data_IF_844438395474
#
_entry.id   IF_844438395474
#
_cell.length_a   1.000
_cell.length_b   1.000
_cell.length_c   1.000
_cell.angle_alpha   90.00
_cell.angle_beta   90.00
_cell.angle_gamma   90.00
#
_symmetry.space_group_name_H-M   'P 1'
#
loop_
_entity.id
_entity.type
_entity.pdbx_description
1 polymer ?
#
# COMPACT_ATOMS: atom_id res chain seq x y z
N UNK A 1 -19.82 -29.42 -22.24
CA UNK A 1 -21.01 -28.54 -21.31
C UNK A 1 -20.20 -28.41 -20.37
N UNK A 2 -19.66 -26.51 -20.01
CA UNK A 2 -18.97 -25.91 -19.07
C UNK A 2 -19.75 -25.41 -17.95
N UNK A 3 -19.77 -26.00 -16.85
CA UNK A 3 -20.48 -24.96 -16.16
C UNK A 3 -19.59 -24.38 -15.09
N UNK A 4 -19.62 -22.96 -14.89
CA UNK A 4 -18.90 -22.14 -14.41
C UNK A 4 -19.27 -22.37 -12.80
N UNK A 5 -18.02 -22.43 -11.59
CA UNK A 5 -18.48 -22.17 -10.10
C UNK A 5 -17.84 -21.29 -9.98
N UNK A 6 -19.08 -19.42 -9.91
CA UNK A 6 -18.45 -18.16 -9.63
C UNK A 6 -19.80 -18.37 -8.34
N UNK A 7 -19.30 -18.50 -7.42
CA UNK A 7 -20.51 -18.05 -6.22
C UNK A 7 -20.29 -19.10 -5.22
N UNK A 8 -19.85 -18.79 -4.23
CA UNK A 8 -20.38 -19.97 -2.99
C UNK A 8 -19.06 -19.42 -1.73
N UNK A 9 -18.41 -18.59 -1.67
CA UNK A 9 -17.77 -17.83 -0.77
C UNK A 9 -18.62 -16.54 0.13
N UNK A 10 -19.80 -16.38 -0.31
CA UNK A 10 -20.32 -15.50 0.34
C UNK A 10 -21.36 -15.57 1.85
N UNK A 11 -21.12 -17.13 1.66
CA UNK A 11 -22.31 -17.32 2.36
C UNK A 11 -21.97 -17.93 3.91
N UNK A 12 -20.60 -17.99 4.10
CA UNK A 12 -20.11 -18.70 5.51
C UNK A 12 -20.11 -17.58 6.68
N UNK A 13 -19.86 -16.11 6.26
CA UNK A 13 -20.24 -15.25 7.22
C UNK A 13 -21.47 -14.86 7.88
N UNK A 14 -22.24 -15.05 7.55
CA UNK A 14 -24.17 -15.19 7.88
C UNK A 14 -23.95 -15.89 9.39
N UNK A 15 -23.24 -16.38 10.25
CA UNK A 15 -23.89 -17.53 11.42
C UNK A 15 -22.98 -16.92 12.57
N UNK A 16 -22.50 -16.01 12.53
CA UNK A 16 -21.48 -15.44 14.31
C UNK A 16 -22.75 -14.15 14.25
N UNK A 17 -23.59 -13.54 13.69
CA UNK A 17 -24.01 -11.91 14.43
C UNK A 17 -25.00 -12.66 15.69
N UNK A 18 -24.79 -12.53 16.91
CA UNK A 18 -25.41 -12.88 18.11
C UNK A 18 -25.16 -12.48 19.25
N UNK A 19 -25.63 -10.90 19.25
CA UNK A 19 -25.92 -10.13 20.41
C UNK A 19 -24.40 -10.18 21.12
N UNK A 20 -23.62 -8.72 21.31
CA UNK A 20 -22.79 -8.35 22.57
C UNK A 20 -23.36 -6.77 21.80
N UNK A 21 -24.80 -6.40 22.63
CA UNK A 21 -25.33 -4.63 22.64
C UNK A 21 -24.12 -4.26 23.51
N UNK A 22 -23.19 -4.22 23.28
CA UNK A 22 -22.51 -2.98 24.22
C UNK A 22 -22.45 -1.35 23.92
N UNK A 23 -23.86 -1.04 24.72
CA UNK A 23 -23.98 0.49 24.53
C UNK A 23 -23.27 1.41 24.70
N UNK A 24 -21.91 2.14 23.94
CA UNK A 24 -20.71 2.58 23.87
C UNK A 24 -21.76 4.11 24.15
N UNK A 25 -21.63 4.79 25.24
CA UNK A 25 -22.00 6.43 25.84
C UNK A 25 -20.87 6.55 25.36
N UNK A 26 -20.98 7.71 24.08
CA UNK A 26 -19.91 8.28 23.51
C UNK A 26 -19.57 9.02 24.64
N UNK A 27 -18.03 8.91 24.70
CA UNK A 27 -17.56 10.10 26.32
C UNK A 27 -16.74 11.08 25.78
N UNK A 28 -17.96 12.26 24.80
CA UNK A 28 -17.71 13.07 24.79
C UNK A 28 -16.60 14.37 25.37
N UNK A 29 -16.07 13.89 26.31
CA UNK A 29 -14.96 14.45 27.00
C UNK A 29 -13.47 13.79 26.64
N UNK A 30 -13.15 12.99 26.26
CA UNK A 30 -12.38 12.38 25.11
C UNK A 30 -11.27 13.84 24.59
N UNK A 31 -9.90 14.26 25.50
CA UNK A 31 -8.87 15.64 24.76
C UNK A 31 -8.95 14.95 23.07
N UNK A 32 -8.88 15.73 22.71
CA UNK A 32 -8.79 15.57 20.95
C UNK A 32 -7.43 15.46 21.20
N UNK A 33 -6.91 14.42 20.08
CA UNK A 33 -5.40 14.41 20.55
C UNK A 33 -4.89 15.57 19.46
N UNK A 34 -3.81 16.37 19.78
CA UNK A 34 -3.23 17.37 18.69
C UNK A 34 -3.26 16.79 17.57
N UNK A 35 -3.24 17.28 16.72
CA UNK A 35 -2.91 16.98 14.87
C UNK A 35 -1.15 16.63 15.31
N UNK A 36 -0.48 15.83 14.62
CA UNK A 36 0.57 15.26 14.31
C UNK A 36 1.68 16.50 14.02
N UNK A 37 1.22 17.44 13.36
CA UNK A 37 2.53 18.50 13.03
C UNK A 37 1.40 19.69 12.77
N UNK A 38 1.36 20.74 12.70
CA UNK A 38 0.72 22.07 12.50
C UNK A 38 0.46 22.04 10.91
N UNK A 39 -0.83 22.21 10.42
CA UNK A 39 -1.30 22.14 9.10
C UNK A 39 -1.13 23.35 9.22
N UNK A 40 -0.37 24.28 7.83
CA UNK A 40 -0.49 25.72 7.29
C UNK A 40 -1.28 25.92 6.11
N UNK A 41 -2.70 26.20 6.39
CA UNK A 41 -3.60 26.41 4.82
C UNK A 41 -3.15 27.16 3.86
N UNK A 42 -2.35 27.96 4.01
CA UNK A 42 -1.69 29.09 3.43
C UNK A 42 -0.87 28.13 2.87
N UNK A 43 -0.35 27.35 2.37
CA UNK A 43 0.14 26.29 1.42
C UNK A 43 -0.48 26.09 0.02
N UNK A 44 -1.83 25.79 0.70
CA UNK A 44 -2.97 25.28 -0.67
C UNK A 44 -3.26 26.63 -1.67
N UNK A 45 -2.28 26.72 -2.89
CA UNK A 45 -1.85 27.75 -4.14
C UNK A 45 -2.82 27.26 -4.95
N UNK A 46 -3.60 25.73 -5.36
CA UNK A 46 -4.03 25.16 -6.36
C UNK A 46 -5.50 25.87 -6.20
N UNK A 47 -5.65 26.68 -7.95
CA UNK A 47 -6.82 27.63 -7.82
C UNK A 47 -8.32 26.84 -7.71
N UNK A 48 -8.09 25.23 -7.97
CA UNK A 48 -9.62 24.55 -7.74
C UNK A 48 -9.27 23.92 -5.94
N UNK A 49 -9.10 24.55 -5.15
CA UNK A 49 -8.93 24.12 -3.79
C UNK A 49 -10.43 24.15 -3.19
N UNK A 50 -11.02 24.74 -3.90
CA UNK A 50 -12.84 24.77 -2.70
C UNK A 50 -13.39 23.42 -3.88
N UNK A 51 -13.06 22.85 -4.94
CA UNK A 51 -14.11 21.63 -5.82
C UNK A 51 -13.21 20.98 -5.13
N UNK A 52 -12.35 21.11 -4.90
CA UNK A 52 -11.38 19.54 -4.45
C UNK A 52 -11.34 19.66 -3.12
N UNK A 53 -11.83 20.13 -1.83
CA UNK A 53 -12.63 20.21 -0.74
C UNK A 53 -13.94 20.16 -0.98
N UNK A 54 -15.03 20.31 -1.73
CA UNK A 54 -16.18 20.01 -1.28
C UNK A 54 -16.39 18.50 -2.05
N UNK A 55 -15.73 18.03 -3.15
CA UNK A 55 -15.21 16.25 -3.44
C UNK A 55 -15.61 15.85 -2.23
N UNK A 56 -14.29 16.03 -1.59
CA UNK A 56 -14.07 14.99 -0.39
C UNK A 56 -15.29 15.19 0.58
N UNK A 57 -15.73 16.49 0.72
CA UNK A 57 -17.19 16.72 1.92
C UNK A 57 -17.86 15.74 0.99
N UNK A 58 -18.79 15.99 -0.14
CA UNK A 58 -19.53 14.60 -1.21
C UNK A 58 -19.25 13.53 -0.69
N UNK A 59 -18.22 13.19 -0.70
CA UNK A 59 -17.93 11.58 -0.66
C UNK A 59 -17.99 11.37 1.03
N UNK A 60 -17.73 11.89 2.09
CA UNK A 60 -17.64 11.48 3.18
C UNK A 60 -19.04 11.56 3.68
N UNK A 61 -20.00 12.29 2.70
CA UNK A 61 -21.58 12.50 3.24
C UNK A 61 -22.35 11.15 2.68
N UNK A 62 -21.53 11.02 1.27
CA UNK A 62 -22.32 9.11 0.73
C UNK A 62 -21.31 8.00 1.09
N UNK A 63 -20.91 8.20 2.33
CA UNK A 63 -20.16 6.78 3.24
C UNK A 63 -18.61 6.94 3.12
N UNK A 64 -17.51 7.90 3.18
CA UNK A 64 -16.61 7.20 3.64
C UNK A 64 -16.21 8.14 4.82
N UNK A 65 -14.96 7.31 5.79
CA UNK A 65 -15.35 7.54 7.06
C UNK A 65 -14.24 9.00 6.99
N UNK A 66 -13.69 8.67 6.49
CA UNK A 66 -11.97 10.03 6.16
C UNK A 66 -11.61 10.09 4.74
N UNK A 67 -10.73 11.37 4.45
CA UNK A 67 -9.94 10.94 3.40
C UNK A 67 -8.94 12.04 3.37
N UNK A 68 -8.07 12.14 2.83
CA UNK A 68 -6.89 12.92 2.57
C UNK A 68 -6.83 12.82 1.22
N UNK A 69 -6.55 14.21 0.42
CA UNK A 69 -6.57 14.09 -1.10
C UNK A 69 -5.34 15.36 -0.86
N UNK A 70 -3.92 15.07 -1.62
CA UNK A 70 -2.91 16.00 -1.97
C UNK A 70 -2.89 15.91 -3.54
N UNK A 71 -2.77 16.72 -3.92
CA UNK A 71 -2.45 17.60 -5.63
C UNK A 71 -1.60 18.32 -5.28
N UNK A 72 -0.43 18.17 -6.56
CA UNK A 72 0.64 18.96 -7.23
C UNK A 72 0.28 19.31 -8.53
N UNK A 73 0.42 20.01 -9.40
CA UNK A 73 0.44 20.34 -10.91
C UNK A 73 1.20 21.88 -11.14
N UNK A 74 1.39 21.79 -12.41
CA UNK A 74 2.16 23.46 -13.05
C UNK A 74 1.29 24.71 -12.10
N UNK A 75 0.12 24.69 -11.71
CA UNK A 75 -0.59 25.20 -11.14
C UNK A 75 -0.86 25.69 -9.61
N UNK A 76 -0.17 24.90 -9.13
CA UNK A 76 -0.12 24.76 -7.55
C UNK A 76 -0.30 23.29 -7.12
N UNK A 77 -0.39 23.36 -5.55
CA UNK A 77 -0.59 22.32 -4.58
C UNK A 77 -1.81 22.77 -4.07
N UNK A 78 -2.61 21.82 -3.95
CA UNK A 78 -3.62 21.37 -2.58
C UNK A 78 -3.69 20.20 -1.95
N UNK A 79 -3.51 20.29 -0.25
CA UNK A 79 -3.51 19.23 0.25
C UNK A 79 -4.73 19.18 1.56
N UNK A 80 -5.79 18.65 1.44
CA UNK A 80 -7.07 18.85 2.20
C UNK A 80 -7.30 17.30 2.19
N UNK A 81 -8.46 17.61 3.07
CA UNK A 81 -9.27 16.04 4.02
C UNK A 81 -10.56 16.77 4.42
N UNK A 82 -11.69 15.16 4.77
CA UNK A 82 -12.71 15.41 5.10
C UNK A 82 -13.22 14.24 5.75
N UNK A 83 -14.44 14.21 6.75
CA UNK A 83 -14.43 13.43 7.48
C UNK A 83 -13.60 13.06 8.57
N UNK A 84 -13.58 11.68 8.99
CA UNK A 84 -12.65 11.49 10.47
C UNK A 84 -11.13 10.34 10.37
N UNK A 85 -10.82 10.90 11.05
CA UNK A 85 -9.55 10.36 11.28
C UNK A 85 -10.04 9.07 12.42
N UNK A 86 -10.47 9.51 13.87
CA UNK A 86 -11.00 8.52 14.23
C UNK A 86 -12.72 8.65 14.60
N UNK A 87 -13.85 7.79 14.56
CA UNK A 87 -14.98 8.07 14.74
C UNK A 87 -15.42 8.04 16.08
N UNK A 88 -14.43 7.21 16.67
CA UNK A 88 -15.79 6.81 17.95
C UNK A 88 -15.24 8.17 18.65
N UNK A 89 -14.15 8.94 18.57
CA UNK A 89 -14.04 10.03 19.88
C UNK A 89 -14.14 12.00 18.92
N UNK A 90 -14.71 11.34 17.69
CA UNK A 90 -14.87 12.60 16.76
C UNK A 90 -13.62 13.15 16.49
N UNK A 91 -12.48 12.67 16.13
CA UNK A 91 -11.41 13.12 15.30
C UNK A 91 -10.98 13.51 14.37
N UNK A 92 -11.31 14.65 13.92
CA UNK A 92 -11.48 15.19 12.84
C UNK A 92 -10.09 14.66 11.46
N UNK A 93 -10.44 14.54 10.92
CA UNK A 93 -9.46 14.05 9.97
C UNK A 93 -8.83 15.31 9.18
N UNK A 94 -7.06 15.39 9.38
CA UNK A 94 -6.28 16.22 8.49
C UNK A 94 -5.75 16.00 8.49
N UNK A 95 -5.10 16.73 7.12
CA UNK A 95 -3.83 16.36 5.89
C UNK A 95 -2.58 16.26 6.28
N UNK A 96 -2.52 16.24 7.46
CA UNK A 96 -1.13 15.97 8.15
C UNK A 96 -1.06 13.73 8.88
N UNK A 97 -2.70 13.89 8.89
CA UNK A 97 -2.60 12.41 9.38
C UNK A 97 -2.06 11.06 8.81
N UNK A 98 -1.53 10.31 9.63
CA UNK A 98 -0.52 9.39 9.17
C UNK A 98 -1.64 8.12 8.53
N UNK A 99 -1.45 7.39 7.60
CA UNK A 99 -2.07 6.27 6.96
C UNK A 99 -1.18 5.57 6.77
N UNK A 100 -1.61 4.13 6.86
CA UNK A 100 -1.00 3.10 5.40
C UNK A 100 -1.18 2.77 4.68
N UNK A 101 -0.62 3.05 3.53
CA UNK A 101 -1.18 2.80 2.41
C UNK A 101 -0.75 1.25 1.32
N UNK A 102 -0.80 0.22 2.03
CA UNK A 102 -0.45 -1.36 1.66
C UNK A 102 0.37 -1.08 0.93
N UNK A 103 0.44 -1.83 -0.64
CA UNK A 103 1.06 -2.19 -1.49
C UNK A 103 1.66 -1.24 -2.08
N UNK A 104 1.59 0.26 -1.55
CA UNK A 104 2.63 0.95 -2.37
C UNK A 104 3.76 1.06 -1.46
N UNK A 105 4.30 0.43 -0.47
CA UNK A 105 4.93 -0.19 0.40
C UNK A 105 6.23 -0.72 -0.79
N UNK A 106 5.80 -1.36 -1.85
CA UNK A 106 6.24 -2.39 -2.74
C UNK A 106 7.23 -0.88 -3.57
N UNK A 107 6.81 0.07 -3.70
CA UNK A 107 7.67 0.99 -4.44
C UNK A 107 9.19 1.19 -3.62
N UNK A 108 9.04 1.70 -2.05
CA UNK A 108 10.06 1.80 -1.39
C UNK A 108 10.94 0.44 -1.21
N UNK A 109 10.11 -0.85 -1.13
CA UNK A 109 10.91 -1.98 -1.56
C UNK A 109 12.03 -2.56 -2.78
N UNK A 110 11.26 -1.55 -3.57
CA UNK A 110 12.48 -1.92 -4.73
C UNK A 110 13.01 -0.69 -5.47
N UNK A 111 13.05 0.36 -4.73
CA UNK A 111 14.01 1.47 -4.58
C UNK A 111 14.96 1.07 -3.74
N UNK A 112 14.79 0.10 -3.06
CA UNK A 112 16.38 -0.24 -1.89
C UNK A 112 16.70 -1.02 -2.61
N UNK A 113 15.94 -2.05 -3.25
CA UNK A 113 16.69 -3.24 -3.84
C UNK A 113 17.67 -2.85 -4.99
N UNK A 114 16.96 -1.76 -5.91
CA UNK A 114 18.08 -1.40 -6.86
C UNK A 114 18.95 -0.20 -6.39
N UNK A 115 18.93 0.44 -5.27
CA UNK A 115 20.13 1.34 -4.84
C UNK A 115 21.23 0.29 -4.23
N UNK A 116 20.48 -1.13 -3.63
CA UNK A 116 21.78 -2.02 -3.35
C UNK A 116 22.21 -2.49 -4.67
N UNK A 117 21.44 -2.72 -5.65
CA UNK A 117 22.10 -2.95 -6.94
C UNK A 117 22.77 -2.09 -7.11
N UNK A 118 22.70 -0.75 -7.40
CA UNK A 118 23.47 0.27 -8.14
C UNK A 118 24.79 0.57 -6.92
N UNK A 119 25.09 -0.18 -5.91
CA UNK A 119 26.28 -0.80 -5.34
C UNK A 119 26.74 -1.69 -5.05
N UNK A 120 26.64 -2.87 -6.28
CA UNK A 120 27.27 -4.12 -6.70
C UNK A 120 26.53 -4.77 -5.44
N UNK A 121 26.04 -4.68 -4.54
CA UNK A 121 25.66 -5.41 -3.28
C UNK A 121 24.29 -6.56 -3.79
N UNK A 122 23.44 -6.36 -5.08
CA UNK A 122 22.37 -7.19 -5.38
C UNK A 122 22.80 -6.69 -6.68
N UNK A 123 22.32 -8.40 -7.19
CA UNK A 123 22.22 -8.38 -9.01
C UNK A 123 20.68 -8.71 -9.35
N UNK A 124 20.57 -7.78 -10.43
CA UNK A 124 19.11 -8.00 -10.73
C UNK A 124 18.96 -9.55 -11.51
N UNK A 125 19.84 -9.76 -11.95
CA UNK A 125 19.25 -11.05 -12.71
C UNK A 125 19.99 -12.42 -12.32
N UNK A 126 20.78 -12.08 -11.06
CA UNK A 126 21.28 -13.28 -10.19
C UNK A 126 19.70 -13.79 -9.72
N UNK A 127 19.87 -15.21 -9.22
CA UNK A 127 18.89 -16.33 -8.96
C UNK A 127 19.07 -15.41 -7.57
N UNK A 128 17.51 -15.97 -6.72
CA UNK A 128 17.67 -15.37 -5.51
C UNK A 128 18.10 -16.21 -4.60
N UNK A 129 18.36 -17.52 -4.78
CA UNK A 129 19.14 -18.32 -4.44
C UNK A 129 20.67 -18.48 -3.75
N UNK A 130 21.15 -17.15 -4.72
CA UNK A 130 22.71 -16.51 -4.33
C UNK A 130 22.48 -15.62 -2.87
N UNK A 131 21.30 -15.27 -2.75
CA UNK A 131 20.90 -14.05 -1.53
C UNK A 131 20.07 -15.15 -0.51
N UNK A 132 19.38 -15.70 -0.71
CA UNK A 132 18.70 -16.69 0.35
C UNK A 132 18.84 -18.16 0.55
N UNK A 133 18.95 -18.36 2.30
CA UNK A 133 19.20 -19.71 2.26
C UNK A 133 18.67 -21.03 1.53
N UNK A 134 19.00 -22.14 1.27
CA UNK A 134 17.88 -23.38 0.74
C UNK A 134 16.82 -23.91 1.56
N UNK A 135 16.75 -22.95 2.96
CA UNK A 135 15.93 -23.24 4.11
C UNK A 135 14.63 -22.66 3.36
N UNK A 136 14.79 -21.58 2.74
CA UNK A 136 13.64 -20.67 2.30
C UNK A 136 13.44 -20.51 0.85
N UNK A 137 14.40 -20.89 -0.37
CA UNK A 137 14.10 -20.85 -1.63
C UNK A 137 13.78 -22.23 -2.23
N UNK A 138 14.39 -23.21 -1.52
CA UNK A 138 14.24 -24.51 -1.49
C UNK A 138 12.62 -24.98 -1.14
N UNK A 139 12.01 -24.45 -0.51
CA UNK A 139 10.67 -24.49 -0.44
C UNK A 139 9.45 -23.83 -1.14
N UNK A 140 10.28 -22.78 -2.06
CA UNK A 140 9.40 -22.20 -2.59
C UNK A 140 9.12 -22.61 -4.39
N UNK A 141 8.22 -22.59 -4.82
CA UNK A 141 7.92 -23.47 -6.54
C UNK A 141 8.83 -21.54 -7.30
N UNK A 142 9.92 -22.32 -8.24
CA UNK A 142 10.48 -21.56 -8.72
C UNK A 142 11.83 -20.75 -7.77
N UNK A 143 11.60 -21.15 -6.50
CA UNK A 143 12.54 -20.26 -6.02
C UNK A 143 13.94 -20.82 -6.14
N UNK A 144 14.28 -21.59 -6.60
CA UNK A 144 16.12 -21.67 -7.25
C UNK A 144 16.32 -21.72 -8.23
N UNK A 145 15.54 -20.92 -9.60
CA UNK A 145 15.71 -20.85 -10.66
C UNK A 145 15.14 -18.99 -10.95
N UNK A 146 13.89 -18.82 -10.19
CA UNK A 146 13.96 -17.28 -10.30
C UNK A 146 14.94 -15.85 -9.79
N UNK A 147 15.10 -14.81 -10.77
CA UNK A 147 15.74 -14.00 -10.03
C UNK A 147 15.30 -12.89 -9.50
N UNK A 148 15.98 -11.94 -9.22
CA UNK A 148 15.40 -10.40 -8.37
C UNK A 148 14.76 -9.50 -9.29
N UNK A 149 14.93 -9.33 -10.57
CA UNK A 149 14.03 -9.00 -11.45
C UNK A 149 12.91 -9.56 -11.76
N UNK A 150 13.09 -10.85 -11.45
CA UNK A 150 11.69 -11.81 -12.11
C UNK A 150 10.86 -11.69 -10.57
N UNK A 151 11.40 -11.11 -9.31
CA UNK A 151 10.71 -11.12 -8.22
C UNK A 151 9.88 -9.59 -8.28
N UNK A 152 10.63 -8.47 -8.74
CA UNK A 152 10.32 -7.13 -8.76
C UNK A 152 9.51 -6.91 -9.78
N UNK A 153 9.20 -7.42 -10.45
CA UNK A 153 8.46 -7.18 -12.03
C UNK A 153 7.51 -8.66 -11.85
N UNK A 154 7.02 -9.42 -10.78
CA UNK A 154 5.92 -10.02 -10.47
C UNK A 154 5.66 -11.19 -12.27
N UNK A 155 7.15 -11.64 -12.13
CA UNK A 155 7.03 -12.71 -13.57
C UNK A 155 8.17 -14.07 -12.80
N UNK A 156 8.01 -14.24 -11.38
CA UNK A 156 8.63 -14.93 -11.18
C UNK A 156 7.84 -16.68 -10.93
N UNK A 157 6.47 -16.15 -11.63
CA UNK A 157 5.37 -17.87 -10.99
C UNK A 157 5.01 -18.15 -9.78
N UNK A 158 6.10 -17.59 -8.88
CA UNK A 158 5.66 -17.79 -7.28
C UNK A 158 4.62 -17.69 -6.70
N UNK A 159 3.90 -18.69 -6.14
CA UNK A 159 1.99 -18.00 -5.61
C UNK A 159 2.39 -17.59 -4.59
N UNK A 160 1.26 -16.53 -4.79
CA UNK A 160 0.90 -15.84 -3.54
C UNK A 160 0.53 -16.65 -2.83
N UNK A 161 1.48 -16.38 -1.33
CA UNK A 161 0.52 -17.03 -0.23
C UNK A 161 -0.94 -16.27 0.60
N UNK A 162 -1.15 -15.49 0.07
CA UNK A 162 -2.48 -14.46 -0.10
C UNK A 162 -3.37 -15.12 -0.71
N UNK A 163 -3.71 -16.20 -1.54
CA UNK A 163 -4.65 -16.71 -2.03
C UNK A 163 -4.37 -18.19 -1.58
N UNK A 164 -3.73 -18.64 -0.71
CA UNK A 164 -3.82 -20.14 -0.04
C UNK A 164 -4.94 -20.25 0.68
N UNK A 165 -6.41 -21.00 0.79
CA UNK A 165 -6.86 -21.01 1.70
C UNK A 165 -6.55 -21.39 2.90
N UNK A 166 -5.40 -22.42 3.30
CA UNK A 166 -5.21 -22.45 4.93
C UNK A 166 -4.71 -21.12 5.36
N UNK A 167 -3.83 -20.02 4.81
CA UNK A 167 -3.62 -18.51 5.26
C UNK A 167 -5.12 -18.08 5.69
N UNK A 168 -6.15 -18.38 4.48
CA UNK A 168 -7.13 -17.24 4.56
C UNK A 168 -7.79 -17.80 5.83
N UNK A 169 -8.04 -18.86 5.71
CA UNK A 169 -8.64 -19.92 7.41
C UNK A 169 -7.86 -19.43 8.47
N UNK A 170 -6.94 -19.83 8.53
CA UNK A 170 -5.58 -19.14 10.09
C UNK A 170 -6.33 -17.59 9.87
N UNK A 171 -6.05 -16.72 9.13
CA UNK A 171 -5.77 -15.36 9.64
C UNK A 171 -7.24 -15.28 9.86
N UNK A 172 -8.87 -16.12 9.57
CA UNK A 172 -10.39 -15.71 9.45
C UNK A 172 -10.26 -16.16 11.03
N UNK A 173 -9.60 -17.46 11.31
CA UNK A 173 -9.91 -17.85 12.97
C UNK A 173 -9.29 -17.31 13.80
N UNK A 174 -7.69 -16.74 13.68
CA UNK A 174 -6.51 -15.75 14.72
C UNK A 174 -6.31 -14.77 13.53
N UNK A 175 -7.28 -13.52 13.58
CA UNK A 175 -6.68 -12.34 12.95
C UNK A 175 -5.70 -11.52 13.92
N UNK A 176 -5.70 -11.70 15.14
CA UNK A 176 -4.54 -11.82 16.08
C UNK A 176 -3.36 -12.21 16.15
N UNK A 177 -3.46 -13.62 15.28
CA UNK A 177 -2.19 -14.44 14.95
C UNK A 177 -0.89 -13.91 14.40
N UNK A 178 0.08 -14.28 15.18
CA UNK A 178 1.80 -14.30 14.29
C UNK A 178 1.83 -14.88 13.74
N UNK A 179 2.13 -14.17 12.12
CA UNK A 179 2.43 -14.91 10.67
C UNK A 179 4.06 -14.66 10.44
N UNK A 180 5.29 -14.82 11.17
CA UNK A 180 6.19 -14.67 10.65
C UNK A 180 6.27 -15.08 9.12
N UNK A 181 7.47 -14.76 8.71
CA UNK A 181 7.73 -14.55 7.68
C UNK A 181 7.86 -16.13 6.89
N UNK A 182 8.71 -16.97 7.73
CA UNK A 182 9.01 -18.39 7.77
C UNK A 182 7.15 -19.15 7.53
N UNK A 183 6.34 -18.70 8.37
CA UNK A 183 4.77 -18.98 8.51
C UNK A 183 4.44 -18.73 7.63
N UNK A 184 4.55 -17.59 6.13
CA UNK A 184 4.00 -17.11 5.31
C UNK A 184 4.25 -17.80 4.35
N UNK A 185 5.61 -18.07 4.16
CA UNK A 185 6.03 -18.81 2.92
C UNK A 185 5.84 -20.50 3.16
N UNK A 186 4.96 -20.88 4.38
CA UNK A 186 4.74 -22.36 4.74
C UNK A 186 3.51 -22.31 3.97
N UNK A 187 2.70 -21.41 3.34
CA UNK A 187 1.45 -21.18 3.20
C UNK A 187 1.85 -21.62 1.05
N UNK A 188 3.04 -21.58 0.62
CA UNK A 188 2.94 -21.63 -0.70
C UNK A 188 4.25 -22.72 -0.72
N UNK A 189 4.66 -23.40 -0.07
CA UNK A 189 5.27 -24.63 0.50
C UNK A 189 4.84 -25.92 -0.48
N UNK A 190 5.15 -26.69 -1.52
CA UNK A 190 4.90 -27.89 -2.05
C UNK A 190 3.59 -27.42 -3.07
N UNK A 191 3.31 -26.01 -3.20
CA UNK A 191 2.34 -25.41 -4.15
C UNK A 191 3.10 -26.00 -5.62
N UNK A 192 1.96 -25.97 -6.78
CA UNK A 192 2.70 -25.62 -7.63
C UNK A 192 3.10 -23.82 -8.47
N UNK A 193 3.86 -24.12 -9.35
CA UNK A 193 3.86 -22.53 -9.60
C UNK A 193 3.02 -21.91 -10.54
N UNK A 194 2.51 -20.49 -10.56
CA UNK A 194 1.57 -19.99 -11.42
C UNK A 194 2.41 -20.22 -12.87
N UNK A 195 3.91 -19.85 -13.05
CA UNK A 195 4.21 -20.04 -14.77
C UNK A 195 6.01 -20.57 -14.80
N UNK A 196 6.68 -20.54 -15.77
CA UNK A 196 7.72 -20.88 -15.82
C UNK A 196 8.48 -18.96 -15.17
N UNK A 197 9.56 -18.88 -14.59
CA UNK A 197 10.27 -17.72 -14.75
C UNK A 197 10.05 -17.05 -15.55
N UNK A 198 9.55 -15.54 -16.01
CA UNK A 198 9.96 -14.93 -17.12
C UNK A 198 8.51 -14.96 -17.76
N UNK A 199 7.54 -16.04 -17.95
CA UNK A 199 6.77 -16.11 -18.85
C UNK A 199 5.64 -15.05 -18.94
N UNK A 200 5.21 -14.85 -17.65
CA UNK A 200 3.75 -14.45 -17.60
C UNK A 200 3.81 -13.06 -16.06
N UNK A 201 2.96 -12.71 -16.48
CA UNK A 201 3.19 -11.48 -15.06
C UNK A 201 1.87 -12.07 -14.35
N UNK A 202 1.98 -12.38 -13.01
CA UNK A 202 1.05 -12.74 -11.66
C UNK A 202 1.81 -11.95 -10.49
N UNK A 203 0.66 -11.06 -10.36
CA UNK A 203 0.95 -10.15 -9.13
C UNK A 203 0.96 -11.78 -7.50
N UNK A 204 2.23 -11.14 -6.49
CA UNK A 204 2.34 -11.97 -5.87
C UNK A 204 2.57 -11.39 -4.28
N UNK A 205 2.83 -11.08 -3.49
CA UNK A 205 3.03 -10.53 -2.07
C UNK A 205 4.31 -11.66 -1.40
N UNK A 206 4.31 -13.04 -2.06
CA UNK A 206 5.87 -13.69 -1.88
C UNK A 206 6.86 -13.20 -2.35
N UNK A 207 7.07 -12.31 -2.95
CA UNK A 207 8.07 -12.38 -4.42
C UNK A 207 8.81 -11.07 -3.42
N UNK A 208 7.51 -10.06 -2.58
CA UNK A 208 8.02 -8.43 -1.55
C UNK A 208 8.26 -9.31 -0.18
N UNK A 209 7.42 -10.05 0.17
CA UNK A 209 8.31 -10.39 1.19
C UNK A 209 9.60 -11.41 1.18
N UNK A 210 10.18 -12.15 0.00
CA UNK A 210 11.79 -12.66 -0.56
C UNK A 210 12.66 -11.30 -0.49
N UNK A 211 12.16 -10.24 -1.00
CA UNK A 211 12.74 -9.08 -1.58
C UNK A 211 13.48 -8.87 -0.28
N UNK A 212 12.69 -8.48 0.51
CA UNK A 212 13.05 -7.96 2.20
C UNK A 212 13.77 -8.96 2.49
N UNK A 213 13.56 -9.70 2.89
CA UNK A 213 14.68 -10.95 3.21
C UNK A 213 16.00 -11.30 2.55
N UNK A 214 15.89 -11.11 1.58
CA UNK A 214 16.96 -10.75 0.62
C UNK A 214 17.92 -9.67 0.85
N UNK A 215 16.98 -8.38 1.28
CA UNK A 215 18.06 -7.49 1.74
C UNK A 215 18.57 -7.84 3.03
N UNK A 216 17.74 -8.15 4.14
CA UNK A 216 18.46 -8.54 4.77
C UNK A 216 19.69 -9.60 5.32
N UNK A 217 19.88 -10.67 4.20
CA UNK A 217 21.23 -11.22 3.76
C UNK A 217 21.73 -10.89 3.30
N UNK A 218 21.80 -10.20 2.13
CA UNK A 218 22.83 -9.38 1.81
C UNK A 218 23.15 -8.40 2.49
N UNK A 219 22.74 -7.63 2.99
CA UNK A 219 23.09 -5.94 3.96
C UNK A 219 24.06 -6.79 5.23
N UNK A 220 23.61 -7.99 5.84
CA UNK A 220 23.12 -8.12 7.41
C UNK A 220 22.76 -7.27 8.06
N UNK A 221 22.22 -5.87 7.55
CA UNK A 221 20.68 -5.28 8.62
C UNK A 221 19.29 -5.60 8.51
N UNK A 222 18.43 -4.66 8.47
CA UNK A 222 16.56 -5.13 8.51
C UNK A 222 16.98 -4.13 6.95
N UNK A 223 16.11 -5.02 6.42
CA UNK A 223 15.69 -3.97 5.38
C UNK A 223 14.81 -3.07 5.79
N UNK A 224 14.01 -2.67 7.04
CA UNK A 224 13.55 -1.61 7.73
C UNK A 224 14.94 -0.77 8.11
N UNK A 225 15.79 -0.63 8.29
CA UNK A 225 17.17 -0.09 8.42
C UNK A 225 17.86 0.22 7.25
N UNK A 226 17.67 -0.20 6.07
CA UNK A 226 18.01 -0.28 4.67
C UNK A 226 17.15 1.14 3.69
N UNK A 227 16.13 1.15 3.84
CA UNK A 227 14.87 1.66 3.41
C UNK A 227 14.93 2.97 4.29
N UNK A 228 14.94 3.21 5.90
CA UNK A 228 14.93 4.01 6.35
C UNK A 228 16.73 5.22 6.47
N UNK A 229 17.60 4.61 5.86
CA UNK A 229 18.50 5.24 5.28
C UNK A 229 19.32 5.47 4.52
N UNK A 230 18.44 4.64 3.05
CA UNK A 230 18.56 5.22 2.02
C UNK A 230 17.51 5.80 1.53
N UNK A 231 16.53 5.61 1.72
CA UNK A 231 15.08 6.40 1.17
C UNK A 231 14.74 7.70 1.99
N UNK A 232 14.31 6.87 3.48
CA UNK A 232 13.62 7.99 4.25
C UNK A 232 14.25 9.05 4.90
N UNK A 233 15.30 8.94 5.16
CA UNK A 233 16.19 9.53 5.72
C UNK A 233 17.19 11.20 4.68
N UNK A 234 17.48 10.36 3.57
CA UNK A 234 18.01 11.20 2.75
C UNK A 234 16.94 12.09 1.80
N UNK A 235 15.56 11.83 1.97
CA UNK A 235 14.35 12.88 1.16
C UNK A 235 13.59 13.50 2.79
N UNK A 236 14.14 13.34 4.05
CA UNK A 236 13.59 14.15 5.01
C UNK A 236 12.06 13.83 5.56
N UNK A 237 11.79 12.23 5.03
CA UNK A 237 10.47 11.86 4.90
C UNK A 237 10.24 11.45 6.33
N UNK A 238 10.11 12.97 7.39
CA UNK A 238 9.58 12.72 8.77
C UNK A 238 8.69 11.89 9.37
N UNK A 239 7.71 12.24 8.28
CA UNK A 239 6.34 11.57 8.24
C UNK A 239 5.83 10.28 8.39
N UNK A 240 7.58 9.43 7.47
CA UNK A 240 7.49 8.20 7.59
C UNK A 240 7.45 6.75 8.40
N UNK A 241 6.98 5.90 8.40
CA UNK A 241 7.00 4.78 9.34
C UNK A 241 7.25 3.70 8.43
N UNK A 242 8.02 3.08 8.72
CA UNK A 242 8.11 1.51 8.18
C UNK A 242 8.22 0.79 9.57
N UNK A 243 6.55 -0.21 9.61
CA UNK A 243 6.29 -1.21 10.30
C UNK A 243 6.40 -2.48 10.03
N UNK A 244 7.58 -3.20 10.78
CA UNK A 244 7.51 -4.57 10.41
C UNK A 244 8.28 -5.26 11.47
N UNK A 245 7.73 -5.13 12.38
CA UNK A 245 8.28 -5.69 14.29
C UNK A 245 6.83 -6.25 14.92
N UNK A 246 6.88 -6.75 15.44
CA UNK A 246 5.43 -7.13 16.23
C UNK A 246 5.46 -5.83 17.85
N UNK A 247 4.55 -5.62 17.90
CA UNK A 247 4.26 -3.99 19.29
C UNK A 247 5.27 -3.27 18.58
N UNK A 248 5.75 -2.72 17.45
CA UNK A 248 6.16 -1.38 17.16
C UNK A 248 4.59 -0.25 17.58
N UNK A 249 5.37 0.87 18.60
CA UNK A 249 4.35 1.93 18.59
C UNK A 249 3.43 2.45 17.17
N UNK A 250 2.28 2.85 17.81
CA UNK A 250 1.35 3.25 16.93
C UNK A 250 2.38 5.04 16.48
N UNK A 251 2.41 5.02 16.00
CA UNK A 251 2.49 6.49 15.12
C UNK A 251 1.85 7.32 15.26
N UNK A 252 2.44 8.97 16.14
CA UNK A 252 1.34 9.76 16.55
C UNK A 252 0.76 10.27 14.85
N UNK A 253 -0.33 10.36 15.54
CA UNK A 253 -1.43 10.74 14.15
C UNK A 253 -1.68 9.82 13.14
N UNK A 254 -1.53 8.68 13.39
CA UNK A 254 -2.06 7.03 12.79
C UNK A 254 -3.66 7.32 13.02
N UNK A 255 -4.23 7.40 11.82
CA UNK A 255 -5.79 7.41 11.56
C UNK A 255 -6.59 5.87 12.20
N UNK A 256 -7.58 5.95 12.71
CA UNK A 256 -8.03 4.37 12.75
C UNK A 256 -8.54 4.28 11.60
N UNK A 257 -8.76 2.58 11.02
CA UNK A 257 -9.02 1.77 10.32
C UNK A 257 -10.28 1.12 10.39
N UNK A 258 -10.93 1.58 9.16
CA UNK A 258 -12.78 1.00 9.03
C UNK A 258 -12.96 -0.60 8.06
N UNK A 259 -14.02 -1.14 8.67
CA UNK A 259 -13.98 -1.80 7.12
C UNK A 259 -16.11 -2.30 7.41
N UNK A 260 -16.55 -2.46 6.49
CA UNK A 260 -17.66 -3.10 6.82
C UNK A 260 -17.91 -4.25 6.40
N UNK A 261 -17.44 -5.11 7.30
CA UNK A 261 -17.49 -6.40 7.37
C UNK A 261 -18.82 -7.16 6.85
N UNK A 262 -19.65 -7.04 7.05
CA UNK A 262 -20.83 -7.78 7.20
C UNK A 262 -21.69 -7.13 6.09
N UNK A 263 -20.89 -6.23 4.60
CA UNK A 263 -21.58 -5.80 3.80
C UNK A 263 -22.86 -4.77 4.02
N UNK A 264 -23.55 -4.67 5.25
CA UNK A 264 -24.30 -3.57 5.17
C UNK A 264 -24.36 -1.85 5.40
N UNK A 265 -22.96 -1.26 4.81
CA UNK A 265 -23.26 -0.21 5.04
C UNK A 265 -22.23 0.38 6.30
N UNK A 266 -22.37 -0.57 7.18
CA UNK A 266 -22.33 -0.30 8.81
C UNK A 266 -20.47 -0.46 8.67
N UNK A 267 -19.68 0.20 8.96
CA UNK A 267 -17.99 0.67 9.47
C UNK A 267 -18.15 0.19 10.80
N UNK A 268 -16.83 -0.98 10.85
CA UNK A 268 -16.43 -1.63 11.91
C UNK A 268 -15.49 -0.75 12.56
N UNK A 269 -14.60 -0.05 13.48
CA UNK A 269 -13.28 0.00 13.99
C UNK A 269 -12.29 -1.25 13.81
N UNK A 270 -11.70 -1.24 12.92
CA UNK A 270 -10.68 -2.79 12.74
C UNK A 270 -9.24 -2.10 13.28
N UNK A 271 -9.11 -1.03 13.83
CA UNK A 271 -7.21 -0.14 14.05
C UNK A 271 -6.25 -1.36 14.28
N UNK A 272 -6.94 -1.69 15.39
CA UNK A 272 -5.92 -3.09 16.33
C UNK A 272 -5.14 -4.37 15.24
N UNK A 273 -6.66 -4.95 14.80
CA UNK A 273 -6.40 -5.83 13.52
C UNK A 273 -5.19 -5.23 12.64
N UNK A 274 -5.91 -4.44 11.91
CA UNK A 274 -5.06 -2.99 10.61
C UNK A 274 -3.43 -3.02 11.15
N UNK A 275 -3.39 -2.53 12.24
CA UNK A 275 -2.06 -2.38 13.15
C UNK A 275 -0.98 -3.95 13.38
N UNK A 276 -2.00 -4.46 13.81
CA UNK A 276 -1.19 -6.18 13.46
C UNK A 276 -1.01 -6.88 12.72
N UNK A 277 -1.74 -6.92 11.99
CA UNK A 277 -1.65 -7.75 10.66
C UNK A 277 -0.44 -7.44 9.92
N UNK A 278 -0.74 -5.47 9.31
CA UNK A 278 0.29 -4.80 9.03
C UNK A 278 1.76 -4.84 9.37
N UNK A 279 1.75 -4.92 10.41
CA UNK A 279 3.13 -5.29 11.13
C UNK A 279 3.66 -6.31 11.00
N UNK A 280 2.99 -7.60 10.55
CA UNK A 280 3.98 -8.58 10.34
C UNK A 280 4.53 -8.79 9.11
N UNK A 281 3.85 -8.12 7.75
CA UNK A 281 4.25 -8.21 6.64
C UNK A 281 5.29 -7.62 6.46
N UNK A 282 6.50 -7.64 5.55
CA UNK A 282 7.71 -7.85 5.44
C UNK A 282 7.65 -6.90 4.07
N UNK A 283 7.99 -6.30 3.17
CA UNK A 283 8.44 -5.53 2.14
C UNK A 283 7.36 -5.42 0.73
N UNK A 284 6.06 -5.97 1.52
CA UNK A 284 5.07 -5.92 0.92
C UNK A 284 3.75 -5.08 0.93
N UNK A 285 3.80 -4.60 2.73
CA UNK A 285 3.20 -3.50 2.74
C UNK A 285 3.66 -3.01 4.33
N UNK A 286 3.09 -2.32 5.07
CA UNK A 286 3.51 -1.70 6.19
C UNK A 286 4.03 -0.30 6.41
N UNK A 287 4.05 0.23 5.07
CA UNK A 287 4.49 1.59 5.59
C UNK A 287 3.52 2.52 5.50
N UNK A 288 3.72 3.84 6.56
CA UNK A 288 2.62 4.29 7.28
C UNK A 288 3.30 5.93 6.62
N UNK A 289 2.76 6.46 6.58
CA UNK A 289 3.44 7.69 5.76
C UNK A 289 2.09 9.30 5.99
N UNK A 290 2.19 10.30 5.43
CA UNK A 290 1.67 11.79 5.30
C UNK A 290 1.39 11.40 3.73
N UNK A 291 0.29 11.99 3.36
CA UNK A 291 0.05 12.37 2.12
C UNK A 291 1.25 13.17 1.42
N UNK A 292 1.84 14.03 2.09
CA UNK A 292 3.35 14.81 1.75
C UNK A 292 4.10 14.38 1.30
N UNK A 293 4.51 12.99 2.25
CA UNK A 293 5.79 12.24 2.27
C UNK A 293 5.62 11.40 0.88
N UNK A 294 4.50 10.73 0.94
CA UNK A 294 4.19 9.88 -0.22
C UNK A 294 3.94 10.57 -1.64
N UNK A 295 3.84 11.71 -1.75
CA UNK A 295 4.27 12.29 -2.97
C UNK A 295 5.62 12.84 -3.27
N UNK A 296 6.07 13.46 -1.86
CA UNK A 296 7.83 13.59 -1.97
C UNK A 296 8.27 12.65 -2.08
N UNK A 297 8.10 10.93 -2.24
CA UNK A 297 8.90 10.20 -2.65
C UNK A 297 8.74 10.18 -3.84
N UNK A 298 7.76 9.53 -4.53
CA UNK A 298 7.29 9.24 -5.83
C UNK A 298 7.53 10.49 -6.50
N UNK A 299 7.87 11.89 -6.22
CA UNK A 299 8.31 12.91 -7.55
C UNK A 299 9.77 12.98 -7.01
N UNK A 300 10.72 12.53 -6.20
CA UNK A 300 12.37 11.65 -6.02
C UNK A 300 12.51 10.80 -6.53
N UNK A 301 11.80 9.82 -6.68
CA UNK A 301 11.80 8.45 -7.58
C UNK A 301 11.66 8.84 -9.11
N UNK A 302 10.55 9.29 -9.69
CA UNK A 302 10.79 9.89 -10.96
C UNK A 302 11.68 10.70 -11.38
N UNK A 303 12.17 11.62 -10.61
CA UNK A 303 12.21 12.99 -11.49
C UNK A 303 14.37 12.28 -11.34
N UNK A 304 14.38 11.06 -10.56
CA UNK A 304 15.68 10.54 -11.09
C UNK A 304 16.87 10.55 -9.81
N UNK A 305 16.34 11.60 -8.59
CA UNK A 305 17.53 12.32 -7.81
C UNK A 305 17.34 11.15 -6.54
N UNK A 306 16.41 10.01 -6.75
CA UNK A 306 16.50 9.08 -5.48
C UNK A 306 17.73 7.69 -6.10
N UNK A 307 17.16 7.56 -7.70
CA UNK A 307 18.16 6.51 -8.45
C UNK A 307 18.63 6.94 -9.47
N UNK A 308 19.72 5.86 -9.89
CA UNK A 308 20.00 6.88 -11.13
C UNK A 308 18.90 6.00 -12.76
N UNK A 309 19.04 7.24 -13.68
CA UNK A 309 18.48 7.22 -14.69
C UNK A 309 18.04 5.60 -15.33
N UNK A 310 19.54 4.96 -15.14
CA UNK A 310 19.65 3.72 -15.37
C UNK A 310 18.53 2.34 -15.08
N UNK A 311 18.76 3.04 -13.12
CA UNK A 311 17.25 2.18 -12.23
C UNK A 311 16.64 2.30 -13.03
N UNK A 312 16.14 3.71 -13.08
CA UNK A 312 14.91 4.59 -13.46
C UNK A 312 14.34 3.62 -14.37
N UNK A 313 15.35 3.92 -15.20
CA UNK A 313 14.79 3.31 -16.99
C UNK A 313 14.32 1.64 -17.08
N UNK A 314 14.80 0.84 -16.21
CA UNK A 314 14.85 -0.54 -15.69
C UNK A 314 13.45 -0.49 -15.02
N UNK A 315 12.97 0.07 -14.09
CA UNK A 315 11.93 -0.08 -13.08
C UNK A 315 10.68 0.66 -13.96
N UNK A 316 11.28 1.18 -15.00
CA UNK A 316 9.94 1.60 -15.88
C UNK A 316 9.48 0.78 -17.25
N UNK A 317 10.38 -0.51 -17.08
CA UNK A 317 10.45 -1.71 -18.23
C UNK A 317 9.37 -2.14 -18.20
N UNK A 318 8.51 -2.00 -19.18
CA UNK A 318 7.04 -2.58 -19.41
C UNK A 318 6.60 -3.73 -19.72
N UNK A 319 7.89 -4.23 -20.68
CA UNK A 319 8.14 -5.67 -21.70
C UNK A 319 7.36 -6.82 -21.40
N UNK A 320 7.11 -7.11 -20.01
CA UNK A 320 6.85 -8.35 -19.63
C UNK A 320 4.67 -8.23 -19.30
N UNK A 321 4.38 -6.75 -18.92
CA UNK A 321 3.38 -6.66 -18.49
C UNK A 321 3.57 -5.09 -18.74
N UNK A 322 2.44 -4.60 -19.44
CA UNK A 322 2.11 -3.19 -19.75
C UNK A 322 1.28 -2.34 -18.53
N UNK A 323 1.12 -2.94 -17.44
CA UNK A 323 0.55 -2.63 -16.47
C UNK A 323 1.55 -2.72 -15.06
N UNK A 324 2.45 -3.16 -15.01
CA UNK A 324 4.06 -3.42 -13.91
C UNK A 324 5.54 -3.11 -14.81
N UNK A 325 6.31 -2.59 -13.92
CA UNK A 325 7.29 -2.50 -13.96
C UNK A 325 8.23 -3.34 -12.82
N UNK A 326 9.40 -2.52 -12.42
CA UNK A 326 9.64 -3.21 -10.71
C UNK A 326 9.40 -2.35 -10.11
N UNK A 327 8.50 -2.90 -9.39
CA UNK A 327 7.93 -2.50 -8.31
C UNK A 327 6.81 -0.84 -8.52
N UNK A 328 6.63 -0.45 -9.54
CA UNK A 328 5.82 0.27 -10.06
C UNK A 328 4.60 -0.08 -11.37
N UNK A 329 3.38 0.43 -10.03
CA UNK A 329 2.37 0.03 -11.50
C UNK A 329 1.96 1.09 -12.34
N UNK A 330 1.29 0.99 -13.29
CA UNK A 330 0.75 2.03 -14.07
C UNK A 330 -0.86 2.06 -14.93
N UNK A 331 -1.01 3.32 -15.10
CA UNK A 331 -2.53 3.11 -15.59
C UNK A 331 -2.69 4.39 -16.70
N UNK A 332 -3.47 3.83 -17.58
CA UNK A 332 -3.24 4.62 -18.63
C UNK A 332 -4.28 5.63 -18.93
N UNK A 333 -4.49 6.57 -18.62
CA UNK A 333 -5.34 7.85 -18.56
C UNK A 333 -5.58 8.81 -19.91
N UNK A 334 -6.59 9.53 -20.12
CA UNK A 334 -6.43 10.38 -21.13
C UNK A 334 -5.23 11.77 -20.99
N UNK A 335 -4.77 11.91 -19.53
CA UNK A 335 -4.00 12.46 -19.94
C UNK A 335 -2.23 11.79 -19.53
N UNK A 336 -1.91 10.76 -20.45
CA UNK A 336 -0.83 9.74 -20.75
C UNK A 336 -0.61 9.10 -19.32
N UNK A 337 0.02 8.11 -19.10
CA UNK A 337 0.25 6.78 -18.25
C UNK A 337 0.53 7.69 -17.10
N UNK A 338 -0.28 7.26 -15.65
CA UNK A 338 0.24 7.44 -14.18
C UNK A 338 1.12 6.60 -14.18
N UNK A 339 1.99 6.51 -13.27
CA UNK A 339 2.92 5.99 -12.37
C UNK A 339 3.06 6.00 -11.24
N UNK A 340 3.22 4.58 -10.59
CA UNK A 340 2.52 4.53 -8.95
C UNK A 340 2.20 3.39 -8.36
N UNK A 341 1.73 3.57 -7.30
CA UNK A 341 0.98 2.39 -7.15
C UNK A 341 -0.51 2.37 -6.14
N UNK A 342 -1.05 1.82 -6.32
CA UNK A 342 -2.11 1.84 -5.44
C UNK A 342 -2.51 0.63 -4.22
N UNK A 343 -2.73 1.13 -3.38
CA UNK A 343 -2.59 -0.12 -1.78
C UNK A 343 -4.41 -0.69 -1.33
N UNK A 344 -4.47 -1.83 -1.04
CA UNK A 344 -5.53 -1.82 -0.72
C UNK A 344 -5.26 -3.00 0.22
N UNK A 345 -5.89 -3.24 1.17
CA UNK A 345 -6.06 -4.02 2.72
C UNK A 345 -6.72 -3.57 3.84
N UNK A 346 -6.91 -4.97 4.90
CA UNK A 346 -8.02 -3.95 5.97
C UNK A 346 -8.31 -2.91 6.54
N UNK A 347 -9.03 -2.38 6.06
CA UNK A 347 -9.35 -0.75 6.51
C UNK A 347 -8.72 0.31 5.69
N UNK A 348 -7.91 0.07 4.71
CA UNK A 348 -6.75 0.91 3.47
C UNK A 348 -7.47 0.67 2.57
N UNK A 349 -7.19 1.95 1.78
CA UNK A 349 -7.32 2.06 0.63
C UNK A 349 -6.26 3.40 -0.28
N UNK A 350 -5.37 3.24 -1.05
CA UNK A 350 -4.63 4.40 -1.18
C UNK A 350 -4.28 4.37 -2.89
N UNK A 351 -3.93 5.41 -3.61
CA UNK A 351 -3.62 5.77 -4.73
C UNK A 351 -2.18 6.66 -4.54
N UNK A 352 -0.94 6.46 -5.19
CA UNK A 352 -0.18 7.80 -5.13
C UNK A 352 0.09 7.30 -6.58
N UNK A 353 0.40 8.56 -7.23
CA UNK A 353 0.71 8.48 -8.89
C UNK A 353 1.25 10.08 -9.01
N UNK A 354 2.06 9.74 -10.19
CA UNK A 354 2.74 10.94 -10.98
C UNK A 354 2.28 10.88 -12.13
N UNK A 355 1.92 11.49 -13.08
CA UNK A 355 1.54 11.79 -14.38
C UNK A 355 2.69 13.11 -15.10
N UNK A 356 3.87 12.53 -15.42
CA UNK A 356 4.89 12.52 -16.02
C UNK A 356 4.79 13.50 -17.85
N UNK A 357 3.76 13.25 -18.94
CA UNK A 357 3.11 14.02 -18.87
C UNK A 357 2.37 15.62 -18.97
N UNK A 358 2.07 15.54 -17.93
CA UNK A 358 1.07 16.87 -17.40
C UNK A 358 1.81 17.33 -15.90
N UNK A 359 3.20 16.66 -15.41
CA UNK A 359 3.94 17.15 -14.24
C UNK A 359 3.04 17.28 -13.65
N UNK A 360 1.94 16.38 -12.84
CA UNK A 360 1.15 16.22 -12.22
C UNK A 360 1.25 15.28 -11.09
N UNK A 361 1.16 14.96 -9.48
CA UNK A 361 1.43 13.98 -8.53
C UNK A 361 -0.05 14.20 -8.37
N UNK A 362 -0.68 13.41 -8.01
CA UNK A 362 -1.84 12.80 -6.79
C UNK A 362 -1.65 11.65 -6.31
N UNK A 363 -1.95 12.08 -4.63
CA UNK A 363 -2.25 10.80 -3.33
C UNK A 363 -3.80 10.97 -2.94
N UNK A 364 -4.62 9.72 -2.74
CA UNK A 364 -5.43 9.99 -2.39
C UNK A 364 -5.36 8.39 -1.26
N UNK A 365 -5.86 9.12 -0.42
CA UNK A 365 -5.77 8.22 1.25
C UNK A 365 -7.36 8.25 1.89
N UNK A 366 -7.56 7.07 1.92
CA UNK A 366 -9.09 6.51 3.24
C UNK A 366 -8.46 5.87 3.67
N UNK A 367 -9.22 5.90 4.89
CA UNK A 367 -9.27 5.10 5.85
C UNK A 367 -10.64 3.79 6.07
N UNK A 368 -10.46 3.45 5.42
CA UNK A 368 -11.77 2.20 4.72
C UNK A 368 -11.03 1.48 4.00
N UNK A 369 -11.63 0.23 4.04
CA UNK A 369 -11.07 -0.81 3.17
C UNK A 369 -12.07 -1.18 2.02
N UNK A 370 -11.76 -2.27 1.21
CA UNK A 370 -11.80 -2.58 0.26
C UNK A 370 -13.23 -3.54 -0.22
N UNK A 371 -14.08 -2.76 0.28
CA UNK A 371 -15.37 -3.62 0.60
C UNK A 371 -16.83 -2.98 0.21
N UNK A 372 -17.61 -3.29 -0.28
CA UNK A 372 -18.50 -3.11 -0.86
C UNK A 372 -18.90 -1.53 -1.33
N UNK A 373 -19.24 -0.20 -0.52
CA UNK A 373 -19.67 1.21 -0.79
C UNK A 373 -18.60 2.06 -0.84
N UNK A 374 -17.28 1.48 -0.20
CA UNK A 374 -16.11 2.20 0.28
C UNK A 374 -14.90 1.95 -0.79
N UNK A 375 -15.37 0.76 -1.08
CA UNK A 375 -14.10 0.95 -2.80
C UNK A 375 -14.91 1.60 -3.67
N UNK A 376 -16.52 1.46 -3.90
CA UNK A 376 -16.75 2.08 -4.88
C UNK A 376 -16.42 3.25 -4.80
N UNK A 377 -16.96 4.31 -3.59
CA UNK A 377 -16.70 5.80 -3.66
C UNK A 377 -15.03 5.82 -3.95
N UNK A 378 -14.22 5.60 -3.34
CA UNK A 378 -12.78 5.70 -3.76
C UNK A 378 -12.45 5.76 -5.34
N UNK A 379 -12.89 4.49 -5.64
CA UNK A 379 -12.47 4.61 -7.53
C UNK A 379 -13.71 5.92 -7.51
N UNK A 380 -14.85 6.18 -7.49
CA UNK A 380 -15.36 7.53 -8.15
C UNK A 380 -14.62 8.66 -7.45
N UNK A 381 -14.28 8.75 -6.62
CA UNK A 381 -13.51 9.94 -6.09
C UNK A 381 -11.83 10.45 -6.95
N UNK A 382 -11.76 8.95 -6.90
CA UNK A 382 -10.15 9.14 -7.74
C UNK A 382 -10.50 9.19 -9.07
N UNK A 383 -11.22 9.47 -9.44
CA UNK A 383 -11.40 9.34 -11.40
C UNK A 383 -11.76 11.07 -11.48
N UNK A 384 -12.88 11.20 -10.06
CA UNK A 384 -13.16 12.86 -9.98
C UNK A 384 -11.74 14.05 -9.96
N UNK A 385 -11.25 13.68 -9.02
CA UNK A 385 -10.08 14.27 -8.80
C UNK A 385 -9.29 14.60 -9.58
N UNK A 386 -8.62 13.33 -10.19
CA UNK A 386 -8.26 12.68 -11.63
C UNK A 386 -8.57 14.05 -12.80
N UNK A 387 -9.81 13.89 -12.75
CA UNK A 387 -10.47 14.80 -13.98
C UNK A 387 -10.53 16.66 -13.26
N UNK A 388 -10.72 17.03 -12.25
CA UNK A 388 -10.85 18.15 -11.65
C UNK A 388 -9.16 18.81 -11.34
N UNK A 389 -8.04 17.81 -11.27
CA UNK A 389 -7.17 18.69 -11.05
C UNK A 389 -5.90 18.59 -12.96
N UNK A 390 -6.82 17.67 -13.72
CA UNK A 390 -6.13 17.23 -14.97
C UNK A 390 -6.50 17.95 -16.57
N UNK A 391 -7.87 18.18 -16.30
CA UNK A 391 -8.33 18.65 -17.65
C UNK A 391 -8.33 19.57 -18.33
N UNK A 392 -7.50 20.49 -17.41
CA UNK A 392 -7.22 22.49 -17.77
C UNK A 392 -5.74 22.21 -17.87
N UNK A 393 -5.46 20.92 -17.75
CA UNK A 393 -3.21 21.19 -18.17
C UNK A 393 -2.91 20.60 -19.55
#
# INVERSE_FOLDING_TARGET
>A
MRRTIHNQASWLMAVLATTVAVSCTLDITAPIEPPPETWDPALNTHPDSLMFQELLKRHVREGLPGVVLMVRTSEGQWNGSAGYAKIETAVRMLPTHRHFAASVTKMYTATAVLLLAEDGLIDLDARISKYLPATIYGRIPNGAVATVRQLLGHTSGIPDFGDDLGYQLDTLNDPMGWYPPERLISYVDGLSAYCTPGASYFYSNTNYLLLALMMDHATGASHANVISERILQPLDLGATYYKNEPGYPKPPGLVNSYQDLAGDGRLMNISDMTVHYTGMFIGNTGLIASSADYAAFIEALLDGSLISQASLAEMQDRTKCSCYGLGLSFIETPYGPGLGHNGSDFGILSEVRHFPDVDATLVLLVNGGDSGVTERLFRHLWDEAMRTALDDL
#
